data_IF_565746210559
#
_entry.id   IF_565746210559
#
_cell.length_a   1.000
_cell.length_b   1.000
_cell.length_c   1.000
_cell.angle_alpha   90.00
_cell.angle_beta   90.00
_cell.angle_gamma   90.00
#
_symmetry.space_group_name_H-M   'P 1'
#
loop_
_entity.id
_entity.type
_entity.pdbx_description
1 polymer ?
#
# COMPACT_ATOMS: atom_id res chain seq x y z
N UNK A 1 23.77 65.40 -44.26
CA UNK A 1 23.19 64.76 -42.51
C UNK A 1 21.88 64.50 -42.54
N UNK A 2 22.01 63.53 -41.89
CA UNK A 2 20.81 62.63 -41.50
C UNK A 2 19.45 62.63 -42.31
N UNK A 3 18.39 61.27 -42.39
CA UNK A 3 18.83 60.04 -42.46
C UNK A 3 17.22 59.58 -42.65
N UNK A 4 17.50 58.42 -43.73
CA UNK A 4 16.25 57.25 -44.33
C UNK A 4 15.99 56.70 -42.79
N UNK A 5 14.52 56.77 -42.79
CA UNK A 5 13.83 55.91 -41.94
C UNK A 5 12.56 55.21 -42.60
N UNK A 6 13.09 54.32 -43.46
CA UNK A 6 12.16 53.41 -43.92
C UNK A 6 11.53 52.27 -43.05
N UNK A 7 10.47 52.54 -42.40
CA UNK A 7 9.93 51.54 -41.70
C UNK A 7 9.52 50.46 -42.10
N UNK A 8 10.33 49.45 -41.54
CA UNK A 8 9.92 48.19 -42.31
C UNK A 8 9.28 47.66 -41.24
N UNK A 9 7.47 47.36 -41.41
CA UNK A 9 7.28 46.39 -40.22
C UNK A 9 7.18 44.76 -40.64
N UNK A 10 7.49 44.32 -39.97
CA UNK A 10 8.28 42.73 -40.74
C UNK A 10 6.87 42.19 -38.86
N UNK A 11 5.72 41.17 -40.12
CA UNK A 11 4.63 40.69 -39.53
C UNK A 11 5.61 39.16 -39.39
N UNK A 12 5.51 38.90 -38.08
CA UNK A 12 5.93 37.59 -37.69
C UNK A 12 5.08 36.75 -38.01
N UNK A 13 4.70 36.04 -39.09
CA UNK A 13 3.59 34.81 -38.49
C UNK A 13 4.36 33.68 -37.76
N UNK A 14 3.86 33.82 -36.75
CA UNK A 14 4.23 32.89 -35.67
C UNK A 14 2.99 31.45 -35.85
N UNK A 15 3.53 30.49 -37.22
CA UNK A 15 3.17 29.41 -37.40
C UNK A 15 3.38 28.62 -36.43
N UNK A 16 2.08 28.42 -35.17
CA UNK A 16 1.94 27.42 -33.78
C UNK A 16 1.68 26.18 -34.67
N UNK A 17 2.63 25.10 -35.40
CA UNK A 17 2.74 24.09 -35.37
C UNK A 17 1.75 22.97 -34.10
N UNK A 18 1.02 22.74 -33.60
CA UNK A 18 0.19 22.24 -32.88
C UNK A 18 0.50 20.91 -33.11
N UNK A 19 1.76 20.23 -33.18
CA UNK A 19 2.08 18.71 -32.84
C UNK A 19 1.03 17.94 -31.75
N UNK A 20 0.09 17.90 -32.20
CA UNK A 20 -1.14 16.96 -31.53
C UNK A 20 -0.42 15.55 -31.44
N UNK A 21 0.28 15.59 -29.81
CA UNK A 21 0.65 14.72 -29.47
C UNK A 21 -0.76 13.93 -28.56
N UNK A 22 -0.70 12.44 -29.37
CA UNK A 22 -1.98 12.23 -29.22
C UNK A 22 -1.35 11.51 -28.02
N UNK A 23 -1.54 12.17 -26.65
CA UNK A 23 -1.17 11.02 -25.05
C UNK A 23 -2.22 10.07 -25.37
N UNK A 24 -1.99 9.20 -25.54
CA UNK A 24 -1.95 7.84 -25.00
C UNK A 24 -2.75 7.82 -23.89
N UNK A 25 -4.04 8.29 -23.60
CA UNK A 25 -4.44 7.99 -22.33
C UNK A 25 -4.62 6.44 -22.08
N UNK A 26 -3.19 6.26 -21.69
CA UNK A 26 -3.38 4.52 -21.00
C UNK A 26 -4.32 4.49 -20.10
N UNK A 27 -5.35 3.93 -20.81
CA UNK A 27 -6.46 3.64 -19.82
C UNK A 27 -5.66 2.24 -19.14
N UNK A 28 -5.27 2.61 -17.73
CA UNK A 28 -4.81 1.81 -17.16
C UNK A 28 -6.13 1.02 -16.83
N UNK A 29 -6.65 -0.17 -17.64
CA UNK A 29 -7.91 -1.13 -17.27
C UNK A 29 -7.46 -1.47 -15.14
N UNK A 30 -8.27 -0.57 -14.73
CA UNK A 30 -8.20 -1.41 -13.12
C UNK A 30 -8.03 -2.85 -13.01
N UNK A 31 -7.38 -3.19 -13.36
CA UNK A 31 -7.47 -4.86 -13.33
C UNK A 31 -7.84 -5.11 -11.44
N UNK A 32 -9.18 -5.60 -11.48
CA UNK A 32 -9.40 -6.19 -10.47
C UNK A 32 -8.87 -7.05 -9.65
N UNK A 33 -7.83 -6.74 -8.79
CA UNK A 33 -7.05 -7.84 -8.08
C UNK A 33 -7.72 -8.44 -7.50
N UNK A 34 -8.19 -9.81 -7.35
CA UNK A 34 -9.25 -10.12 -6.48
C UNK A 34 -8.21 -10.96 -5.36
N UNK A 35 -7.92 -9.77 -4.07
CA UNK A 35 -7.45 -10.17 -3.19
C UNK A 35 -8.55 -11.20 -2.36
N UNK A 36 -7.47 -12.71 -2.29
CA UNK A 36 -8.41 -13.40 -1.53
C UNK A 36 -8.60 -13.19 0.04
N UNK A 37 -7.60 -12.26 0.43
CA UNK A 37 -7.87 -11.83 2.08
C UNK A 37 -9.04 -10.75 2.12
N UNK A 38 -9.90 -10.57 1.64
CA UNK A 38 -10.80 -9.17 1.87
C UNK A 38 -11.83 -9.54 2.52
N UNK A 39 -12.28 -9.14 3.54
CA UNK A 39 -12.55 -8.95 5.22
C UNK A 39 -12.30 -8.91 6.00
N UNK A 40 -12.44 -9.13 7.35
CA UNK A 40 -11.97 -9.00 9.01
C UNK A 40 -11.68 -10.44 9.10
N UNK A 41 -10.71 -10.43 9.74
CA UNK A 41 -9.80 -11.40 10.73
C UNK A 41 -9.25 -10.68 12.16
N UNK A 42 -9.71 -11.13 12.90
CA UNK A 42 -9.09 -11.31 14.39
C UNK A 42 -9.07 -12.32 14.76
N UNK A 43 -7.86 -11.67 16.08
CA UNK A 43 -7.37 -12.77 17.27
C UNK A 43 -7.56 -12.15 18.69
N UNK A 44 -7.84 -12.55 19.29
CA UNK A 44 -7.55 -12.70 21.13
C UNK A 44 -6.34 -13.01 21.63
N UNK A 45 -6.09 -12.32 22.57
CA UNK A 45 -4.37 -12.61 23.17
C UNK A 45 -4.49 -11.82 24.63
N UNK A 46 -4.21 -12.72 25.84
CA UNK A 46 -3.81 -12.27 26.85
C UNK A 46 -2.58 -10.94 26.95
N UNK A 47 -2.68 -10.27 27.66
CA UNK A 47 -1.28 -9.32 27.62
C UNK A 47 -0.83 -9.66 29.05
N UNK A 48 -1.35 -10.13 30.37
CA UNK A 48 -1.52 -10.45 31.74
C UNK A 48 -3.13 -11.36 31.83
N UNK A 49 -2.49 -12.09 33.28
CA UNK A 49 -3.47 -12.78 33.35
C UNK A 49 -5.17 -12.86 33.65
N UNK A 50 -4.93 -11.46 33.79
CA UNK A 50 -6.37 -10.97 33.69
C UNK A 50 -6.96 -10.19 32.47
N UNK A 51 -5.91 -9.41 32.26
CA UNK A 51 -6.01 -8.49 30.90
C UNK A 51 -6.09 -9.38 29.14
N UNK A 52 -7.54 -8.85 28.78
CA UNK A 52 -7.03 -9.41 26.90
C UNK A 52 -7.39 -8.32 26.81
N UNK A 53 -6.55 -8.78 25.26
CA UNK A 53 -6.65 -7.50 24.09
C UNK A 53 -7.01 -8.47 22.74
N UNK A 54 -7.82 -7.53 22.39
CA UNK A 54 -8.03 -8.41 20.51
C UNK A 54 -7.63 -6.95 19.69
N UNK A 55 -7.19 -7.98 17.96
CA UNK A 55 -6.66 -7.11 17.57
C UNK A 55 -7.64 -7.79 16.51
N UNK A 56 -8.18 -6.92 15.20
CA UNK A 56 -8.83 -6.66 14.11
C UNK A 56 -7.91 -5.95 12.87
N UNK A 57 -7.78 -6.93 11.63
CA UNK A 57 -7.36 -6.36 10.56
C UNK A 57 -8.66 -7.03 9.64
N UNK A 58 -9.21 -5.16 8.95
CA UNK A 58 -10.02 -5.50 7.70
C UNK A 58 -9.53 -5.10 6.69
N UNK A 59 -9.16 -6.55 5.38
CA UNK A 59 -8.62 -6.16 4.45
C UNK A 59 -9.74 -5.67 3.28
N UNK A 60 -9.62 -4.38 2.67
CA UNK A 60 -9.97 -3.81 1.83
C UNK A 60 -9.30 -3.89 0.21
N UNK A 61 -10.13 -3.79 -0.29
CA UNK A 61 -9.64 -3.38 -1.96
C UNK A 61 -8.12 -2.25 -2.42
N UNK A 62 -7.99 -1.42 -1.14
CA UNK A 62 -7.17 0.01 -1.29
C UNK A 62 -6.43 0.18 -0.25
N UNK A 63 -6.55 -0.58 0.82
CA UNK A 63 -6.18 -0.41 2.27
C UNK A 63 -6.91 -1.67 3.31
N UNK A 64 -6.29 -1.47 4.29
CA UNK A 64 -6.28 -2.70 5.53
C UNK A 64 -6.18 -1.63 6.85
N UNK A 65 -7.32 -1.86 7.83
CA UNK A 65 -7.73 -1.25 8.82
C UNK A 65 -7.57 -2.11 9.73
N UNK A 66 -6.44 -1.53 10.80
CA UNK A 66 -5.80 -2.44 12.38
C UNK A 66 -6.51 -1.83 13.19
N UNK A 67 -7.33 -2.25 14.09
CA UNK A 67 -7.83 -1.91 15.36
C UNK A 67 -7.32 -3.29 16.81
N UNK A 68 -6.87 -2.37 17.49
CA UNK A 68 -6.82 -3.32 18.57
C UNK A 68 -7.67 -2.64 19.72
N UNK A 69 -8.30 -3.87 20.33
CA UNK A 69 -9.31 -3.14 21.58
C UNK A 69 -8.84 -3.84 22.84
N UNK A 70 -8.44 -3.35 24.10
CA UNK A 70 -8.27 -3.60 25.18
C UNK A 70 -7.92 -2.37 26.13
N UNK A 71 -6.71 -2.33 26.66
CA UNK A 71 -6.16 -1.32 27.90
C UNK A 71 -5.82 -0.40 27.16
N UNK A 72 -4.86 -0.79 26.09
CA UNK A 72 -4.43 0.09 24.75
C UNK A 72 -5.56 0.09 23.58
N UNK A 73 -6.50 1.00 23.12
CA UNK A 73 -6.57 1.19 21.78
C UNK A 73 -6.05 2.10 20.70
N UNK A 74 -5.90 1.05 19.77
CA UNK A 74 -5.33 1.60 18.25
C UNK A 74 -5.93 1.31 17.21
N UNK A 75 -6.53 2.62 16.46
CA UNK A 75 -7.07 2.22 15.41
C UNK A 75 -6.29 2.94 14.35
N UNK A 76 -5.95 2.76 13.04
CA UNK A 76 -5.44 2.71 11.66
C UNK A 76 -5.79 2.60 10.31
N UNK A 77 -5.18 3.08 9.85
CA UNK A 77 -5.08 2.64 7.63
C UNK A 77 -4.01 2.69 7.84
N UNK A 78 -3.61 1.41 7.13
CA UNK A 78 -2.38 1.46 6.04
C UNK A 78 -3.12 1.45 4.37
N UNK A 79 -3.03 2.06 3.60
CA UNK A 79 -3.09 2.76 2.14
C UNK A 79 -2.31 1.75 1.51
N UNK A 80 -2.68 0.75 0.53
CA UNK A 80 -2.42 -0.25 -0.69
C UNK A 80 -1.72 1.00 -1.28
N UNK A 81 -0.41 0.04 -1.35
CA UNK A 81 0.49 0.41 -2.69
C UNK A 81 0.92 -0.62 -3.62
N UNK A 82 0.80 -1.52 -2.76
CA UNK A 82 0.54 -2.65 -3.73
C UNK A 82 0.58 -4.24 -3.55
N UNK A 83 -0.06 -5.22 -4.29
CA UNK A 83 0.17 -5.97 -3.67
C UNK A 83 0.62 -7.51 -4.90
N UNK A 84 1.78 -8.27 -4.17
CA UNK A 84 2.29 -9.27 -5.07
C UNK A 84 1.91 -10.55 -4.55
N UNK A 85 0.36 -10.83 -5.54
CA UNK A 85 0.48 -11.59 -5.39
C UNK A 85 0.98 -13.44 -5.20
N UNK A 86 1.49 -13.41 -6.05
CA UNK A 86 2.38 -14.90 -5.79
C UNK A 86 3.55 -14.70 -4.83
N UNK A 87 3.62 -13.77 -4.16
CA UNK A 87 4.43 -13.74 -2.82
C UNK A 87 3.46 -13.84 -1.91
N UNK A 88 2.06 -13.49 -1.84
CA UNK A 88 1.03 -13.32 -0.31
C UNK A 88 1.63 -12.46 0.26
N UNK A 89 2.26 -11.07 -0.51
CA UNK A 89 3.03 -9.81 0.59
C UNK A 89 2.37 -9.07 -0.24
N UNK A 90 1.33 -7.64 0.80
CA UNK A 90 0.87 -7.01 0.74
C UNK A 90 2.06 -5.33 1.29
N UNK A 91 2.19 -4.70 0.03
CA UNK A 91 2.65 -3.34 0.89
C UNK A 91 2.03 -2.17 1.12
N UNK A 92 1.96 -1.32 1.63
CA UNK A 92 1.86 -0.04 2.36
C UNK A 92 2.23 0.65 2.70
N UNK A 93 1.42 1.67 3.12
CA UNK A 93 1.58 3.23 3.70
C UNK A 93 0.59 3.48 4.73
N UNK A 94 1.17 3.92 5.81
CA UNK A 94 0.84 5.00 7.13
C UNK A 94 1.57 6.00 7.19
N UNK A 95 1.28 6.99 7.14
CA UNK A 95 2.03 8.04 7.24
C UNK A 95 3.04 8.35 5.89
N UNK A 96 4.57 8.56 6.62
CA UNK A 96 5.81 8.25 6.44
C UNK A 96 6.54 6.98 6.34
N UNK A 97 5.62 5.68 7.02
CA UNK A 97 5.97 4.45 7.50
C UNK A 97 5.57 3.55 6.28
N UNK A 98 6.82 2.79 5.26
CA UNK A 98 6.46 1.83 4.73
C UNK A 98 6.31 0.25 5.31
N UNK A 99 5.33 -0.45 4.91
CA UNK A 99 5.26 -1.62 5.61
C UNK A 99 4.96 -3.11 4.70
N UNK A 100 5.63 -4.02 5.11
CA UNK A 100 5.41 -5.45 4.07
C UNK A 100 4.66 -6.08 5.42
N UNK A 101 3.22 -6.61 4.58
CA UNK A 101 2.74 -7.94 5.53
C UNK A 101 2.71 -9.00 4.92
N UNK A 102 3.16 -9.63 5.44
CA UNK A 102 3.46 -11.02 4.64
C UNK A 102 2.11 -12.18 5.47
N UNK A 103 1.32 -12.86 4.72
CA UNK A 103 0.24 -13.56 4.77
C UNK A 103 0.49 -15.47 4.34
N UNK A 104 0.36 -16.14 5.14
CA UNK A 104 0.14 -17.27 5.41
C UNK A 104 -1.52 -17.90 5.29
N UNK A 105 -1.73 -18.78 4.12
CA UNK A 105 -3.26 -19.21 4.64
C UNK A 105 -3.04 -20.62 5.28
N UNK A 106 -3.70 -20.63 6.24
CA UNK A 106 -3.24 -21.64 6.93
C UNK A 106 -4.95 -22.75 6.55
N UNK A 107 -6.51 -21.84 6.53
CA UNK A 107 -7.48 -22.46 6.11
C UNK A 107 -8.44 -21.65 5.18
N UNK A 108 -9.19 -21.81 4.97
CA UNK A 108 -10.16 -21.15 4.60
C UNK A 108 -10.65 -19.91 5.81
N UNK A 109 -10.61 -20.07 6.78
CA UNK A 109 -11.00 -19.36 8.05
C UNK A 109 -9.98 -18.86 8.76
N UNK A 110 -8.51 -19.24 8.11
CA UNK A 110 -7.69 -18.50 8.91
C UNK A 110 -6.65 -18.24 8.18
N UNK A 111 -5.99 -16.88 8.87
CA UNK A 111 -5.00 -16.88 8.02
C UNK A 111 -3.60 -16.27 9.39
N UNK A 112 -2.30 -16.27 8.89
CA UNK A 112 -1.40 -15.63 9.48
C UNK A 112 -0.58 -15.00 8.92
N UNK A 113 -0.23 -13.84 10.00
CA UNK A 113 0.30 -12.45 9.50
C UNK A 113 1.81 -12.13 10.16
N UNK A 114 2.76 -11.58 9.40
CA UNK A 114 3.62 -10.68 9.78
C UNK A 114 3.61 -9.60 8.77
N UNK A 115 3.87 -8.39 9.72
CA UNK A 115 3.64 -6.82 9.46
C UNK A 115 4.86 -6.40 9.98
N UNK A 116 6.04 -6.27 9.17
CA UNK A 116 7.31 -5.36 9.29
C UNK A 116 7.34 -3.84 8.67
N UNK A 117 8.14 -3.16 9.59
CA UNK A 117 8.30 -1.42 9.07
C UNK A 117 9.71 -2.09 8.07
N UNK A 118 9.48 -1.28 7.24
CA UNK A 118 10.86 -1.04 5.77
C UNK A 118 11.17 0.07 5.56
N UNK A 119 12.31 0.54 5.09
CA UNK A 119 12.67 1.96 4.74
C UNK A 119 11.85 2.73 3.34
N UNK A 120 11.59 2.16 2.67
CA UNK A 120 10.89 1.90 1.29
C UNK A 120 10.41 1.20 0.44
N UNK A 121 9.34 1.04 -0.45
CA UNK A 121 8.56 0.33 -1.37
C UNK A 121 9.35 -0.30 -1.85
N UNK A 122 10.97 -0.01 -2.33
CA UNK A 122 11.62 -0.89 -3.34
C UNK A 122 12.21 -1.97 -2.20
N UNK A 123 12.45 -1.65 -1.00
CA UNK A 123 13.16 -2.45 0.27
C UNK A 123 11.70 -3.46 0.48
N UNK A 124 10.59 -3.27 0.61
CA UNK A 124 9.61 -3.96 0.61
C UNK A 124 9.42 -4.85 -0.59
N UNK A 125 9.27 -5.13 -1.90
CA UNK A 125 9.51 -5.24 -2.91
C UNK A 125 10.32 -6.56 -3.07
N UNK A 126 12.03 -5.96 -2.50
CA UNK A 126 13.14 -7.20 -2.37
C UNK A 126 13.06 -8.23 -1.38
N UNK A 127 12.16 -7.64 -0.29
CA UNK A 127 12.32 -8.32 0.79
C UNK A 127 11.96 -9.30 0.75
N UNK A 128 12.35 -10.60 1.04
CA UNK A 128 12.23 -12.16 0.90
C UNK A 128 10.72 -12.82 1.91
N UNK A 129 10.01 -13.34 1.52
CA UNK A 129 9.33 -14.51 2.51
C UNK A 129 9.80 -14.62 3.83
N UNK A 130 9.84 -14.34 4.93
CA UNK A 130 10.04 -14.40 6.04
C UNK A 130 10.38 -15.94 6.38
N UNK A 131 11.06 -16.71 7.56
CA UNK A 131 10.31 -17.52 7.91
C UNK A 131 9.90 -17.87 8.99
N UNK A 132 9.71 -19.06 9.57
CA UNK A 132 8.64 -19.11 10.61
C UNK A 132 9.03 -18.80 11.82
N UNK A 133 10.53 -18.77 12.21
CA UNK A 133 10.67 -18.02 13.03
C UNK A 133 10.91 -16.52 13.12
N UNK A 134 10.78 -15.77 11.98
CA UNK A 134 10.97 -14.57 11.70
C UNK A 134 10.24 -13.58 12.53
N UNK A 135 10.71 -12.63 13.42
CA UNK A 135 10.54 -11.80 14.62
C UNK A 135 11.19 -10.72 13.65
N UNK A 136 10.15 -9.08 14.17
CA UNK A 136 10.63 -7.96 14.00
C UNK A 136 10.56 -6.89 15.61
N UNK A 137 10.84 -6.24 15.43
CA UNK A 137 10.81 -5.14 16.75
C UNK A 137 9.74 -5.19 17.17
N UNK A 138 8.50 -5.31 16.44
CA UNK A 138 6.79 -4.60 17.28
C UNK A 138 5.74 -6.00 16.73
N UNK A 139 6.52 -7.10 15.60
CA UNK A 139 5.47 -8.18 15.71
C UNK A 139 5.75 -9.65 15.24
N UNK A 140 5.25 -10.83 15.94
CA UNK A 140 5.60 -11.79 15.37
C UNK A 140 4.75 -12.48 14.43
N UNK A 141 4.77 -13.45 13.56
CA UNK A 141 3.82 -14.17 13.32
C UNK A 141 2.72 -14.57 13.92
N UNK A 142 0.95 -14.35 13.73
CA UNK A 142 0.43 -14.06 14.59
C UNK A 142 -0.88 -14.93 13.65
N UNK A 143 -1.66 -15.98 14.15
CA UNK A 143 -2.85 -16.36 13.16
C UNK A 143 -4.63 -15.52 13.95
N UNK A 144 -4.89 -15.19 12.74
CA UNK A 144 -6.33 -14.94 12.79
C UNK A 144 -7.63 -15.52 12.69
N UNK A 145 -8.49 -15.49 12.95
CA UNK A 145 -9.71 -15.74 13.07
C UNK A 145 -10.31 -15.29 11.61
N UNK A 146 -11.25 -15.62 10.38
CA UNK A 146 -12.53 -15.39 9.63
C UNK A 146 -13.36 -14.38 11.10
N UNK A 147 -13.44 -13.67 10.96
CA UNK A 147 -14.91 -13.06 11.72
C UNK A 147 -16.55 -13.10 10.81
#
# INVERSE_FOLDING_TARGET
MIKQLITLTIIIALTFSCKNNTDKKVTTKKTTINNPYLGSWSRDFQMSSEVTATVTYTFFNDSIQYQMKGPMNLNYTIKKDTFLIKENKWIGKKDQDTYAIFIKKDTEKSITLLKMKVKDKLSAIKMPFPSDTARSKFSSWNTYNKK
#
